data_IF_467259204140
#
_entry.id   IF_467259204140
#
_cell.length_a   1.000
_cell.length_b   1.000
_cell.length_c   1.000
_cell.angle_alpha   90.00
_cell.angle_beta   90.00
_cell.angle_gamma   90.00
#
_symmetry.space_group_name_H-M   'P 1'
#
loop_
_entity.id
_entity.type
_entity.pdbx_description
1 polymer ?
#
# COMPACT_ATOMS: atom_id res chain seq x y z
N UNK A 1 -12.98 -8.54 -0.38
CA UNK A 1 -12.32 -8.70 0.60
C UNK A 1 -11.48 -9.70 0.35
N UNK A 2 -11.73 -11.17 0.23
CA UNK A 2 -10.88 -12.32 0.10
C UNK A 2 -9.96 -12.19 -0.72
N UNK A 3 -10.07 -11.69 -1.53
CA UNK A 3 -8.37 -11.28 -2.65
C UNK A 3 -7.22 -10.38 -1.64
N UNK A 4 -7.55 -9.64 -1.07
CA UNK A 4 -6.20 -9.12 -0.61
C UNK A 4 -6.23 -9.52 1.11
N UNK A 5 -7.49 -10.33 1.87
CA UNK A 5 -7.47 -11.22 3.27
C UNK A 5 -6.39 -12.06 3.01
N UNK A 6 -6.81 -12.74 2.03
CA UNK A 6 -5.99 -14.32 1.97
C UNK A 6 -4.64 -13.96 1.55
N UNK A 7 -4.10 -13.06 1.53
CA UNK A 7 -2.69 -12.75 1.46
C UNK A 7 -1.95 -12.19 2.64
N UNK A 8 -2.89 -11.12 2.75
CA UNK A 8 -2.20 -10.76 4.36
C UNK A 8 -3.16 -11.21 6.03
N UNK A 9 -3.47 -12.21 5.96
CA UNK A 9 -3.92 -12.91 6.97
C UNK A 9 -3.09 -13.56 8.18
N UNK A 10 -2.81 -13.62 9.20
CA UNK A 10 -4.02 -12.67 9.98
C UNK A 10 -3.76 -11.37 10.23
N UNK A 11 -4.67 -10.77 10.51
CA UNK A 11 -4.31 -9.11 11.45
C UNK A 11 -3.63 -8.16 9.70
N UNK A 12 -3.66 -8.57 8.45
CA UNK A 12 -2.86 -7.63 7.82
C UNK A 12 -1.23 -8.02 7.94
N UNK A 13 -0.48 -8.64 8.64
CA UNK A 13 0.40 -8.75 8.86
C UNK A 13 1.72 -9.17 7.96
N UNK A 14 1.20 -9.67 6.66
CA UNK A 14 2.00 -10.13 5.55
C UNK A 14 2.71 -11.68 5.83
N UNK A 15 2.91 -12.29 4.72
CA UNK A 15 3.87 -13.81 4.96
C UNK A 15 5.28 -13.09 4.53
N UNK A 16 6.71 -13.18 5.34
CA UNK A 16 8.20 -12.66 5.39
C UNK A 16 8.46 -13.54 4.06
N UNK A 17 9.07 -12.05 3.07
CA UNK A 17 9.49 -11.95 2.22
C UNK A 17 9.08 -12.32 0.66
N UNK A 18 7.02 -12.31 1.23
CA UNK A 18 6.51 -12.62 -0.12
C UNK A 18 5.50 -11.19 -0.10
N UNK A 19 5.02 -10.53 1.01
CA UNK A 19 3.91 -10.11 0.89
C UNK A 19 3.99 -9.10 2.06
N UNK A 20 4.02 -7.62 1.52
CA UNK A 20 4.69 -6.57 2.51
C UNK A 20 3.29 -6.78 3.50
N UNK A 21 3.38 -6.57 4.95
CA UNK A 21 3.11 -5.76 5.63
C UNK A 21 2.02 -4.54 5.38
N UNK A 22 0.52 -4.99 6.14
CA UNK A 22 -0.01 -3.58 6.00
C UNK A 22 -0.48 -3.15 7.30
N UNK A 23 -0.34 -3.54 7.82
CA UNK A 23 -0.45 -2.73 9.32
C UNK A 23 0.61 -2.05 10.17
N UNK A 24 0.60 -1.24 10.53
CA UNK A 24 1.63 -0.05 10.77
C UNK A 24 2.14 0.28 9.86
N UNK A 25 2.19 -0.21 8.41
CA UNK A 25 3.36 0.33 7.84
C UNK A 25 2.58 0.25 6.02
N UNK A 26 1.58 0.21 5.86
CA UNK A 26 1.13 0.79 4.58
C UNK A 26 1.01 1.90 4.35
N UNK A 27 0.48 2.66 5.67
CA UNK A 27 -0.11 4.05 5.36
C UNK A 27 1.50 5.32 4.95
N UNK A 28 2.77 4.76 4.96
CA UNK A 28 3.43 5.39 4.72
C UNK A 28 4.12 5.70 4.07
N UNK A 29 3.27 4.92 2.47
CA UNK A 29 3.13 5.00 1.11
C UNK A 29 2.62 6.44 0.89
N UNK A 30 1.69 6.82 1.81
CA UNK A 30 0.79 7.52 1.51
C UNK A 30 1.14 9.03 1.17
N UNK A 31 2.38 9.68 1.61
CA UNK A 31 3.01 10.28 1.82
C UNK A 31 3.71 11.00 0.89
N UNK A 32 3.48 10.10 -0.60
CA UNK A 32 4.47 10.56 -1.71
C UNK A 32 2.88 9.43 -2.95
N UNK A 33 3.42 10.92 -4.11
CA UNK A 33 2.24 10.26 -4.70
C UNK A 33 2.50 8.93 -5.86
N UNK A 34 3.96 9.05 -5.79
CA UNK A 34 5.07 7.40 -6.38
C UNK A 34 4.26 6.22 -4.91
N UNK A 35 4.30 7.06 -3.93
CA UNK A 35 3.50 6.03 -3.06
C UNK A 35 1.86 5.37 -3.02
N UNK A 36 1.69 6.48 -2.95
CA UNK A 36 0.22 6.07 -3.29
C UNK A 36 -0.23 5.69 -4.75
N UNK A 37 0.20 5.70 -5.61
CA UNK A 37 -0.04 4.93 -6.68
C UNK A 37 0.35 3.97 -6.65
N UNK A 38 1.34 3.25 -6.52
CA UNK A 38 2.01 2.15 -6.38
C UNK A 38 1.34 1.24 -5.32
N UNK A 39 0.53 1.53 -4.74
CA UNK A 39 -0.43 0.64 -3.69
C UNK A 39 -2.01 0.07 -4.44
N UNK A 40 -2.09 0.58 -5.43
CA UNK A 40 -2.95 0.26 -6.56
C UNK A 40 -2.94 -0.19 -8.01
N UNK A 41 -1.19 -0.11 -7.77
CA UNK A 41 -0.31 -0.72 -9.64
C UNK A 41 0.26 -1.73 -9.11
N UNK A 42 0.25 -2.18 -7.89
CA UNK A 42 0.69 -3.71 -7.74
C UNK A 42 -0.06 -4.40 -8.21
N UNK A 43 0.60 -5.80 -8.83
CA UNK A 43 0.01 -6.66 -9.51
C UNK A 43 -0.89 -7.20 -8.78
N UNK A 44 -1.69 -7.92 -7.26
CA UNK A 44 -2.29 -8.39 -6.58
C UNK A 44 -3.42 -7.64 -6.51
N UNK A 45 -3.34 -6.10 -6.81
CA UNK A 45 -4.16 -5.22 -6.37
C UNK A 45 -4.76 -4.80 -7.88
N UNK A 46 -3.82 -4.69 -8.81
CA UNK A 46 -4.59 -4.25 -9.99
C UNK A 46 -5.19 -5.04 -11.09
N UNK A 47 -4.77 -6.18 -10.82
CA UNK A 47 -5.08 -7.51 -11.55
C UNK A 47 -6.28 -8.19 -10.66
N UNK A 48 -6.52 -7.42 -9.50
CA UNK A 48 -7.79 -8.42 -8.79
C UNK A 48 -8.73 -8.20 -9.76
N UNK A 49 -9.78 -9.04 -9.06
CA UNK A 49 -11.37 -9.53 -9.80
C UNK A 49 -12.26 -8.42 -9.44
N UNK A 50 -12.06 -7.72 -8.74
CA UNK A 50 -12.30 -6.74 -7.91
C UNK A 50 -12.52 -5.30 -8.82
N UNK A 51 -14.13 -4.52 -8.40
CA UNK A 51 -14.77 -3.74 -9.29
C UNK A 51 -13.39 -2.62 -9.02
N UNK A 52 -13.58 -1.11 -10.06
CA UNK A 52 -12.71 -0.25 -9.69
C UNK A 52 -13.38 0.26 -7.77
N UNK A 53 -14.66 0.56 -7.61
CA UNK A 53 -15.27 1.15 -6.53
C UNK A 53 -14.77 -0.09 -5.35
N UNK A 54 -15.08 -1.49 -5.54
CA UNK A 54 -14.69 -2.41 -4.39
C UNK A 54 -13.19 -1.96 -3.97
N UNK A 55 -12.38 -1.68 -5.16
CA UNK A 55 -10.72 -1.91 -4.82
C UNK A 55 -10.79 -0.58 -4.14
N UNK A 56 -11.14 0.72 -4.03
CA UNK A 56 -11.26 2.23 -3.69
C UNK A 56 -11.60 1.76 -2.02
N UNK A 57 -12.87 1.53 -2.09
CA UNK A 57 -13.24 0.72 -0.31
C UNK A 57 -12.55 0.45 0.17
N UNK A 58 -11.92 -1.15 -0.23
CA UNK A 58 -11.20 -2.06 0.17
C UNK A 58 -9.72 -1.40 0.61
N UNK A 59 -9.12 -0.73 0.06
CA UNK A 59 -8.26 0.13 0.22
C UNK A 59 -8.29 1.00 1.44
N UNK A 60 -8.89 1.83 0.96
CA UNK A 60 -9.53 3.00 2.25
C UNK A 60 -9.69 2.07 3.38
N UNK A 61 -10.61 1.63 3.44
CA UNK A 61 -10.84 0.68 5.03
C UNK A 61 -9.31 -0.04 5.38
N UNK A 62 -8.16 -1.02 4.69
CA UNK A 62 -7.24 -1.42 5.74
C UNK A 62 -6.33 -0.75 5.53
N UNK A 63 -6.20 0.73 5.01
CA UNK A 63 -5.41 2.07 5.16
C UNK A 63 -5.70 2.50 6.77
N UNK A 64 -7.71 2.48 6.76
CA UNK A 64 -7.66 3.53 7.84
C UNK A 64 -7.72 2.25 8.79
N UNK A 65 -7.91 0.90 8.73
CA UNK A 65 -7.99 -0.09 10.01
C UNK A 65 -7.18 -0.55 10.68
N UNK A 66 -5.96 -0.89 9.68
CA UNK A 66 -4.69 -1.03 10.51
C UNK A 66 -3.48 -0.65 10.03
N UNK A 67 -3.33 0.95 9.57
CA UNK A 67 -2.24 1.92 8.94
C UNK A 67 -2.53 3.26 9.53
N UNK A 68 -3.72 3.41 10.28
CA UNK A 68 -4.35 4.89 10.52
C UNK A 68 -3.15 5.63 10.56
N UNK A 69 -2.34 5.22 12.01
CA UNK A 69 -1.45 6.29 12.71
C UNK A 69 0.18 6.71 11.52
N UNK A 70 -0.34 6.00 10.64
CA UNK A 70 1.25 5.68 9.51
C UNK A 70 0.49 6.92 8.12
N UNK A 71 -0.82 7.33 8.20
CA UNK A 71 -1.27 8.42 7.23
C UNK A 71 -1.15 9.08 7.54
N UNK A 72 -0.74 10.38 6.00
CA UNK A 72 -0.27 12.01 6.42
C UNK A 72 -2.01 12.51 6.68
N UNK A 73 -1.76 13.56 7.45
CA UNK A 73 -2.66 14.01 8.45
C UNK A 73 -3.34 14.46 7.23
N UNK A 74 -3.38 14.88 5.98
CA UNK A 74 -4.57 15.39 4.95
C UNK A 74 -4.78 14.03 4.40
N UNK A 75 -4.81 12.37 4.35
CA UNK A 75 -5.11 11.95 4.02
C UNK A 75 -6.31 11.56 3.36
N UNK A 76 -6.21 11.53 1.45
CA UNK A 76 -7.57 11.72 1.14
C UNK A 76 -7.58 10.11 0.29
N UNK A 77 -8.82 9.41 1.09
CA UNK A 77 -9.35 8.56 0.41
C UNK A 77 -9.28 7.95 -1.08
N UNK A 78 -8.83 7.18 -1.44
CA UNK A 78 -8.77 6.53 -2.62
C UNK A 78 -10.26 6.64 -3.60
N UNK A 79 -10.65 7.13 -4.48
CA UNK A 79 -12.05 7.10 -5.44
C UNK A 79 -11.57 6.26 -6.06
N UNK A 80 -13.05 5.60 -6.91
CA UNK A 80 -12.83 5.03 -7.95
C UNK A 80 -12.84 5.33 -9.37
N UNK A 81 -12.74 6.75 -9.55
CA UNK A 81 -11.49 7.03 -11.20
C UNK A 81 -10.42 6.80 -10.85
N UNK A 82 -10.16 7.49 -9.78
CA UNK A 82 -8.33 7.12 -9.45
C UNK A 82 -7.62 6.23 -9.47
N UNK A 83 -8.59 4.68 -9.17
CA UNK A 83 -8.24 3.59 -9.09
C UNK A 83 -8.38 2.83 -10.40
N UNK A 84 -9.44 3.55 -11.04
CA UNK A 84 -9.34 3.00 -12.74
C UNK A 84 -8.61 3.57 -13.19
N UNK A 85 -7.83 5.02 -13.48
CA UNK A 85 -6.92 4.88 -14.49
C UNK A 85 -5.51 5.13 -13.76
N UNK A 86 -5.33 4.06 -12.61
CA UNK A 86 -4.17 3.65 -12.14
C UNK A 86 -4.06 2.39 -12.61
N UNK A 87 -4.83 1.16 -12.14
CA UNK A 87 -4.75 -0.12 -12.35
C UNK A 87 -4.58 -0.56 -14.12
N UNK A 88 -4.59 -0.04 -14.72
CA UNK A 88 -4.57 -0.17 -16.59
C UNK A 88 -3.09 -0.52 -16.47
N UNK A 89 -2.53 0.23 -16.08
CA UNK A 89 -0.58 0.26 -16.07
C UNK A 89 -0.33 -0.19 -14.66
N UNK A 90 -0.34 -1.85 -14.47
CA UNK A 90 0.52 -2.50 -13.36
C UNK A 90 1.77 -2.33 -13.46
N UNK A 91 2.40 -1.95 -12.17
CA UNK A 91 3.87 -2.17 -11.86
C UNK A 91 4.85 -3.35 -12.40
N UNK A 92 5.71 -3.01 -13.25
CA UNK A 92 6.41 -4.20 -13.98
C UNK A 92 7.08 -4.80 -13.05
N UNK A 93 7.62 -4.05 -12.22
CA UNK A 93 8.70 -4.90 -11.12
C UNK A 93 8.29 -4.22 -9.66
N UNK A 94 7.54 -5.16 -9.14
CA UNK A 94 6.94 -4.30 -7.33
C UNK A 94 8.04 -4.04 -6.75
N UNK A 95 8.92 -5.14 -6.51
CA UNK A 95 10.21 -5.14 -5.56
C UNK A 95 11.05 -4.21 -5.48
N UNK A 96 11.39 -4.14 -6.66
CA UNK A 96 12.26 -2.51 -7.33
C UNK A 96 11.85 -1.40 -6.97
N UNK A 97 10.24 -0.88 -7.40
CA UNK A 97 9.59 -0.12 -7.06
C UNK A 97 9.32 0.15 -5.59
N UNK A 98 8.72 -0.54 -5.04
CA UNK A 98 8.80 -0.45 -3.33
C UNK A 98 9.96 -0.31 -2.93
N UNK A 99 11.13 -0.59 -3.26
CA UNK A 99 12.02 -0.44 -2.46
C UNK A 99 13.06 1.30 -2.65
N UNK A 100 12.64 1.16 -4.09
CA UNK A 100 12.46 3.07 -3.94
C UNK A 100 12.24 3.52 -3.42
N UNK A 101 10.87 3.72 -3.30
CA UNK A 101 9.82 4.54 -3.17
C UNK A 101 9.69 4.53 -1.45
N UNK A 102 10.09 3.60 -1.00
CA UNK A 102 10.71 3.50 0.57
C UNK A 102 11.81 3.90 1.12
N UNK A 103 12.65 4.20 0.00
CA UNK A 103 14.07 4.80 0.58
C UNK A 103 14.05 6.25 0.33
N UNK A 104 13.17 6.43 -0.64
CA UNK A 104 12.90 7.86 -0.54
C UNK A 104 11.93 8.65 0.74
N UNK A 105 10.89 7.80 0.79
CA UNK A 105 10.12 8.57 2.12
C UNK A 105 10.72 8.41 3.37
N UNK A 106 12.11 7.10 3.71
CA UNK A 106 12.20 7.42 4.75
C UNK A 106 13.03 8.34 4.79
N UNK A 107 13.88 9.40 3.84
CA UNK A 107 14.93 10.72 4.15
C UNK A 107 13.85 11.79 4.54
N UNK A 108 13.01 11.54 4.51
CA UNK A 108 11.43 12.66 5.26
C UNK A 108 10.66 11.72 6.99
N UNK A 109 10.72 10.35 6.66
CA UNK A 109 10.06 9.70 8.18
C UNK A 109 10.90 9.41 8.65
N UNK A 110 11.16 9.83 9.85
CA UNK A 110 12.19 9.35 10.72
C UNK A 110 11.77 8.07 11.38
N UNK A 111 10.03 7.64 11.59
CA UNK A 111 9.67 6.53 11.71
C UNK A 111 9.91 5.19 10.84
N UNK A 112 9.27 6.14 9.59
CA UNK A 112 9.40 4.87 8.55
C UNK A 112 10.94 4.18 8.12
N UNK A 113 12.07 5.31 8.42
CA UNK A 113 13.42 4.87 8.56
C UNK A 113 13.89 4.32 9.19
N UNK A 114 13.23 4.40 10.81
CA UNK A 114 13.52 3.04 12.27
C UNK A 114 12.82 1.67 11.65
N UNK A 115 11.56 2.11 11.18
CA UNK A 115 11.28 0.41 11.11
C UNK A 115 11.80 -0.49 9.75
N UNK A 116 12.38 0.36 8.69
CA UNK A 116 13.30 -0.01 7.71
C UNK A 116 14.70 -0.96 8.31
N UNK A 117 15.03 -0.29 9.31
CA UNK A 117 15.93 -0.64 9.70
C UNK A 117 16.03 -1.71 10.89
N UNK A 118 15.11 -1.76 11.04
CA UNK A 118 14.74 -2.47 12.32
C UNK A 118 14.33 -4.38 12.02
N UNK A 119 13.94 -4.09 10.30
CA UNK A 119 13.33 -5.20 9.79
C UNK A 119 14.24 -5.64 9.24
N UNK A 120 15.52 -5.36 8.62
CA UNK A 120 16.58 -5.78 7.81
C UNK A 120 17.21 -6.65 8.30
#
# INVERSE_FOLDING_TARGET
>A
MLHCQGCHLPEAAGFEGRVPPIKDFAGYFLHSQAGRDFLIRVPGVSRSALSDSEIAELMNWLLQTYSESQLPDRFEPFTEAEVASLRVDPEPDPAAARELILNNLADELPLLAAELTNNN
#
